data_IF_539909348017
#
_entry.id   IF_539909348017
#
_cell.length_a   1.000
_cell.length_b   1.000
_cell.length_c   1.000
_cell.angle_alpha   90.00
_cell.angle_beta   90.00
_cell.angle_gamma   90.00
#
_symmetry.space_group_name_H-M   'P 1'
#
loop_
_entity.id
_entity.type
_entity.pdbx_description
1 polymer ?
#
# COMPACT_ATOMS: atom_id res chain seq x y z
N UNK A 1 -12.37 15.93 -0.16
CA UNK A 1 -11.15 14.79 -0.71
C UNK A 1 -11.87 14.20 -1.48
N UNK A 2 -11.46 14.23 -2.48
CA UNK A 2 -11.49 13.07 -4.19
C UNK A 2 -11.25 11.49 -3.72
N UNK A 3 -11.75 10.70 -4.40
CA UNK A 3 -11.15 9.59 -4.39
C UNK A 3 -9.81 9.16 -4.83
N UNK A 4 -8.94 10.00 -5.49
CA UNK A 4 -7.49 9.96 -5.76
C UNK A 4 -7.43 10.53 -4.29
N UNK A 5 -7.36 11.46 -3.92
CA UNK A 5 -7.19 12.10 -2.50
C UNK A 5 -6.44 10.77 -1.57
N UNK A 6 -7.89 10.18 -1.20
CA UNK A 6 -7.65 9.04 -0.28
C UNK A 6 -7.08 7.96 -0.64
N UNK A 7 -7.19 7.99 -2.12
CA UNK A 7 -6.59 6.52 -2.70
C UNK A 7 -4.36 7.11 -2.41
N UNK A 8 -4.24 7.85 -2.84
CA UNK A 8 -2.66 8.53 -1.92
C UNK A 8 -2.54 8.61 -0.62
N UNK A 9 -3.39 8.48 0.20
CA UNK A 9 -2.95 8.73 1.64
C UNK A 9 -3.11 7.62 2.15
N UNK A 10 -4.34 6.43 1.64
CA UNK A 10 -4.16 4.72 1.87
C UNK A 10 -2.65 4.48 1.34
N UNK A 11 -2.18 4.55 -0.12
CA UNK A 11 -1.02 4.06 -0.61
C UNK A 11 0.29 4.64 0.79
N UNK A 12 0.11 5.90 1.11
CA UNK A 12 1.17 6.62 1.55
C UNK A 12 1.23 6.05 3.34
N UNK A 13 0.22 5.71 3.63
CA UNK A 13 -0.07 4.67 5.14
C UNK A 13 0.55 3.36 5.03
N UNK A 14 0.21 2.64 3.93
CA UNK A 14 0.63 1.10 3.73
C UNK A 14 2.05 1.13 3.32
N UNK A 15 2.95 2.10 2.92
CA UNK A 15 4.26 2.56 2.51
C UNK A 15 4.64 2.47 4.04
N UNK A 16 4.18 3.55 4.75
CA UNK A 16 4.77 3.90 6.03
C UNK A 16 4.69 2.28 7.16
N UNK A 17 3.74 1.82 6.68
CA UNK A 17 3.64 0.08 7.78
C UNK A 17 4.11 0.03 7.05
N UNK A 18 4.68 -0.60 5.83
CA UNK A 18 5.69 -1.36 5.03
C UNK A 18 6.98 -1.38 5.95
N UNK A 19 7.23 -0.22 5.99
CA UNK A 19 8.89 0.65 6.30
C UNK A 19 9.20 0.01 8.24
N UNK A 20 7.90 0.33 8.78
CA UNK A 20 8.17 -0.03 9.74
C UNK A 20 8.31 -1.42 10.61
N UNK A 21 7.26 -2.16 9.62
CA UNK A 21 7.30 -3.59 9.61
C UNK A 21 8.55 -4.66 9.68
N UNK A 22 9.00 -3.75 8.20
CA UNK A 22 10.82 -4.36 7.63
C UNK A 22 11.76 -3.87 9.00
N UNK A 23 11.14 -2.91 9.31
CA UNK A 23 12.46 -2.33 10.44
C UNK A 23 12.35 -3.17 11.56
N UNK A 24 11.40 -3.71 12.22
CA UNK A 24 10.87 -4.77 13.07
C UNK A 24 11.12 -6.08 13.19
N UNK A 25 11.93 -6.16 12.07
CA UNK A 25 12.13 -7.80 11.66
C UNK A 25 13.30 -8.44 12.09
N UNK A 26 13.15 -9.34 13.04
CA UNK A 26 14.48 -9.82 13.37
C UNK A 26 14.37 -11.28 13.47
N UNK A 27 15.61 -11.82 12.90
CA UNK A 27 15.40 -13.13 12.55
C UNK A 27 14.59 -14.44 13.20
N UNK A 28 14.19 -14.03 14.51
CA UNK A 28 13.31 -15.40 15.37
C UNK A 28 12.12 -15.19 15.02
N UNK A 29 11.34 -13.81 14.40
CA UNK A 29 9.67 -13.63 14.50
C UNK A 29 9.68 -13.27 12.93
N UNK A 30 10.22 -14.52 11.95
CA UNK A 30 9.74 -13.80 10.77
C UNK A 30 8.29 -14.16 9.76
N UNK A 31 7.96 -15.31 10.23
CA UNK A 31 6.64 -16.03 9.68
C UNK A 31 5.25 -15.33 9.28
N UNK A 32 5.36 -15.03 10.55
CA UNK A 32 4.11 -13.93 10.68
C UNK A 32 4.20 -12.36 10.22
N UNK A 33 5.34 -11.79 10.45
CA UNK A 33 5.16 -10.70 9.87
C UNK A 33 5.36 -10.85 8.30
N UNK A 34 5.95 -11.87 7.86
CA UNK A 34 6.26 -11.86 6.48
C UNK A 34 4.89 -12.11 5.75
N UNK A 35 4.15 -13.11 6.40
CA UNK A 35 2.47 -12.84 5.82
C UNK A 35 1.74 -11.35 5.70
N UNK A 36 1.88 -10.80 7.30
CA UNK A 36 1.73 -9.63 7.38
C UNK A 36 2.11 -8.66 6.37
N UNK A 37 3.44 -8.64 6.21
CA UNK A 37 3.86 -7.82 4.57
C UNK A 37 3.76 -8.19 3.75
N UNK A 38 3.93 -9.46 2.98
CA UNK A 38 2.87 -9.84 2.05
C UNK A 38 1.61 -9.04 1.39
N UNK A 39 0.63 -9.58 2.91
CA UNK A 39 -0.77 -8.41 2.85
C UNK A 39 -1.16 -7.51 2.25
N UNK A 40 -0.21 -6.62 3.55
CA UNK A 40 0.03 -4.92 3.31
C UNK A 40 0.84 -4.33 1.94
N UNK A 41 1.94 -5.23 1.22
CA UNK A 41 1.99 -5.23 -0.34
C UNK A 41 1.29 -5.24 -0.86
N UNK A 42 0.20 -6.54 -0.91
CA UNK A 42 -0.71 -6.50 -1.88
C UNK A 42 -2.06 -5.80 -2.14
N UNK A 43 -2.60 -4.95 -0.46
CA UNK A 43 -3.09 -4.11 -0.80
C UNK A 43 -2.80 -2.74 -1.44
N UNK A 44 -1.67 -2.38 -1.10
CA UNK A 44 -0.83 -1.20 -1.43
C UNK A 44 -0.95 -1.13 -2.97
N UNK A 45 -0.43 -2.15 -3.50
CA UNK A 45 -0.33 -2.15 -5.10
C UNK A 45 -1.88 -2.06 -5.63
N UNK A 46 -2.43 -2.87 -5.33
CA UNK A 46 -4.18 -2.88 -5.63
C UNK A 46 -4.44 -1.36 -5.51
N UNK A 47 -4.10 -0.61 -4.10
CA UNK A 47 -4.52 1.54 -3.40
C UNK A 47 -3.52 1.49 -5.11
N UNK A 48 -2.63 1.29 -5.72
CA UNK A 48 -1.98 1.96 -6.83
C UNK A 48 -2.36 1.79 -8.36
N UNK A 49 -2.77 0.32 -8.54
CA UNK A 49 -3.34 0.02 -9.73
C UNK A 49 -5.09 0.64 -10.02
N UNK A 50 -6.22 0.91 -9.14
CA UNK A 50 -6.51 1.45 -8.76
C UNK A 50 -6.92 3.10 -9.01
N UNK A 51 -5.96 3.90 -8.23
CA UNK A 51 -5.57 5.69 -8.73
C UNK A 51 -4.85 5.71 -9.66
N UNK A 52 -4.39 4.29 -10.28
CA UNK A 52 -3.85 4.77 -12.22
C UNK A 52 -4.71 4.67 -12.97
N UNK A 53 -5.75 3.79 -12.98
CA UNK A 53 -7.30 3.41 -13.63
C UNK A 53 -7.94 4.87 -13.63
N UNK A 54 -8.31 5.54 -12.03
CA UNK A 54 -8.66 6.61 -12.33
C UNK A 54 -8.06 7.69 -12.32
N UNK A 55 -6.80 7.84 -12.59
CA UNK A 55 -5.76 8.92 -13.40
C UNK A 55 -6.03 9.13 -14.05
N UNK A 56 -5.89 7.51 -15.65
CA UNK A 56 -6.46 7.17 -16.77
C UNK A 56 -7.81 7.96 -16.94
N UNK A 57 -8.78 7.38 -16.13
CA UNK A 57 -9.96 7.84 -16.59
C UNK A 57 -10.10 9.79 -16.53
N UNK A 58 -9.80 10.58 -15.50
CA UNK A 58 -9.76 11.44 -15.32
C UNK A 58 -8.93 12.55 -17.10
N UNK A 59 -7.68 11.88 -17.35
CA UNK A 59 -7.06 11.99 -18.73
C UNK A 59 -7.38 11.96 -19.58
N UNK A 60 -8.80 11.08 -19.82
CA UNK A 60 -9.99 10.77 -21.08
C UNK A 60 -11.07 11.43 -20.81
N UNK A 61 -11.32 12.62 -19.84
CA UNK A 61 -12.43 13.19 -19.73
C UNK A 61 -12.09 14.78 -20.33
#
# INVERSE_FOLDING_TARGET
MTESEHLREEIKELDAQIFRLKGSMNKADNAVKLKKLEVITRLRDRCKTALQALERRSAAA
#
